data_IF_195474217621
#
_entry.id   IF_195474217621
#
_cell.length_a   1.000
_cell.length_b   1.000
_cell.length_c   1.000
_cell.angle_alpha   90.00
_cell.angle_beta   90.00
_cell.angle_gamma   90.00
#
_symmetry.space_group_name_H-M   'P 1'
#
loop_
_entity.id
_entity.type
_entity.pdbx_description
1 polymer ?
#
# COMPACT_ATOMS: atom_id res chain seq x y z
N UNK A 1 17.81 -16.42 19.73
CA UNK A 1 18.72 -16.16 18.62
C UNK A 1 19.18 -16.98 17.44
N UNK A 2 18.75 -16.20 15.88
CA UNK A 2 19.17 -17.15 14.74
C UNK A 2 19.84 -17.45 14.48
N UNK A 3 20.46 -18.52 13.86
CA UNK A 3 22.15 -18.86 13.78
C UNK A 3 22.09 -17.93 12.36
N UNK A 4 23.77 -17.56 12.08
CA UNK A 4 24.48 -17.71 11.08
C UNK A 4 23.64 -17.56 9.60
N UNK A 5 23.58 -19.10 9.59
CA UNK A 5 23.42 -19.90 8.22
C UNK A 5 21.70 -19.04 8.19
N UNK A 6 20.71 -19.20 9.07
CA UNK A 6 19.43 -18.91 8.92
C UNK A 6 19.45 -16.89 8.26
N UNK A 7 20.29 -16.66 8.78
CA UNK A 7 20.47 -15.03 8.72
C UNK A 7 20.97 -14.64 7.20
N UNK A 8 22.32 -15.65 6.81
CA UNK A 8 22.37 -15.32 5.51
C UNK A 8 21.29 -16.09 4.43
N UNK A 9 20.56 -16.85 4.87
CA UNK A 9 19.39 -17.46 4.11
C UNK A 9 18.12 -16.16 4.00
N UNK A 10 17.41 -15.80 5.09
CA UNK A 10 17.02 -14.46 5.23
C UNK A 10 17.25 -13.65 4.07
N UNK A 11 18.80 -12.68 4.01
CA UNK A 11 19.21 -11.97 3.84
C UNK A 11 19.35 -12.10 1.77
N UNK A 12 19.48 -13.16 1.87
CA UNK A 12 19.41 -13.70 0.27
C UNK A 12 18.22 -14.09 -0.46
N UNK A 13 17.19 -14.78 0.74
CA UNK A 13 16.01 -14.47 0.28
C UNK A 13 15.49 -12.89 -0.36
N UNK A 14 15.50 -11.97 1.18
CA UNK A 14 14.94 -10.76 1.14
C UNK A 14 15.83 -9.94 -0.50
N UNK A 15 16.99 -10.21 -0.44
CA UNK A 15 17.76 -9.28 -1.84
C UNK A 15 17.07 -10.37 -3.12
N UNK A 16 16.23 -11.53 -3.25
CA UNK A 16 15.68 -12.25 -4.43
C UNK A 16 14.42 -11.27 -4.72
N UNK A 17 13.76 -11.32 -3.43
CA UNK A 17 11.95 -10.71 -3.70
C UNK A 17 12.58 -9.13 -4.03
N UNK A 18 13.97 -8.27 -3.82
CA UNK A 18 14.14 -7.20 -3.94
C UNK A 18 14.11 -7.07 -5.36
N UNK A 19 14.63 -8.08 -6.31
CA UNK A 19 14.62 -8.24 -7.53
C UNK A 19 13.81 -8.88 -8.21
N UNK A 20 12.33 -9.26 -7.56
CA UNK A 20 11.00 -9.56 -7.90
C UNK A 20 10.50 -8.00 -8.72
N UNK A 21 9.86 -8.17 -9.92
CA UNK A 21 8.90 -7.11 -10.85
C UNK A 21 8.32 -6.82 -10.42
N UNK A 22 7.24 -7.10 -9.54
CA UNK A 22 6.35 -6.43 -8.49
C UNK A 22 7.19 -6.04 -7.77
N UNK A 23 8.23 -6.32 -7.05
CA UNK A 23 8.61 -4.97 -5.80
C UNK A 23 9.25 -4.15 -6.53
N UNK A 24 10.14 -4.41 -7.44
CA UNK A 24 10.96 -4.05 -8.21
C UNK A 24 10.13 -2.19 -8.79
N UNK A 25 9.11 -2.48 -9.31
CA UNK A 25 7.82 -1.99 -9.86
C UNK A 25 7.36 -0.82 -8.75
N UNK A 26 7.12 -1.77 -7.58
CA UNK A 26 6.55 -0.85 -6.20
C UNK A 26 7.20 0.36 -5.80
N UNK A 27 8.43 -0.47 -5.67
CA UNK A 27 9.96 0.74 -5.23
C UNK A 27 10.06 1.55 -5.86
N UNK A 28 9.70 1.69 -7.46
CA UNK A 28 10.18 2.38 -8.21
C UNK A 28 8.46 3.71 -8.07
N UNK A 29 7.53 2.98 -8.20
CA UNK A 29 6.49 3.88 -7.97
C UNK A 29 6.64 4.58 -6.36
N UNK A 30 6.30 4.05 -5.47
CA UNK A 30 6.46 4.78 -3.75
C UNK A 30 7.63 5.78 -4.12
N UNK A 31 8.93 5.60 -4.61
CA UNK A 31 9.91 6.41 -5.11
C UNK A 31 9.56 8.03 -5.79
N UNK A 32 9.00 7.52 -6.49
CA UNK A 32 8.31 8.73 -7.95
C UNK A 32 7.52 9.63 -6.94
N UNK A 33 6.16 8.68 -6.33
CA UNK A 33 5.40 9.46 -5.36
C UNK A 33 5.96 10.22 -4.46
N UNK A 34 6.83 9.98 -3.86
CA UNK A 34 7.63 10.40 -2.50
C UNK A 34 8.22 11.69 -3.01
N UNK A 35 8.84 11.66 -4.30
CA UNK A 35 9.53 12.94 -4.97
C UNK A 35 8.93 14.03 -5.72
N UNK A 36 7.34 13.74 -5.76
CA UNK A 36 6.21 14.43 -6.45
C UNK A 36 5.56 15.43 -5.83
N UNK A 37 5.96 16.73 -5.39
CA UNK A 37 5.10 17.47 -4.84
C UNK A 37 3.79 17.92 -5.05
N UNK A 38 3.31 17.70 -6.41
CA UNK A 38 2.29 18.00 -6.95
C UNK A 38 0.86 16.90 -5.91
N UNK A 39 1.78 15.37 -6.28
CA UNK A 39 1.16 14.20 -5.98
C UNK A 39 0.65 14.37 -4.51
N UNK A 40 1.97 14.47 -3.63
CA UNK A 40 1.61 14.71 -2.14
C UNK A 40 0.84 16.01 -1.57
N UNK A 41 1.03 16.84 -2.38
CA UNK A 41 -0.08 17.72 -1.96
C UNK A 41 -1.55 17.49 -2.05
N UNK A 42 -1.97 16.92 -3.60
CA UNK A 42 -3.33 16.11 -3.72
C UNK A 42 -3.78 14.73 -2.42
N UNK A 43 -2.80 14.25 -1.92
CA UNK A 43 -2.76 13.39 -1.01
C UNK A 43 -3.37 13.85 0.13
N UNK A 44 -2.38 14.91 0.65
CA UNK A 44 -2.79 15.90 1.84
C UNK A 44 -4.15 16.26 1.55
N UNK A 45 -4.47 16.81 0.61
CA UNK A 45 -5.77 17.52 -0.08
C UNK A 45 -7.17 16.84 0.44
N UNK A 46 -6.77 14.76 -0.38
CA UNK A 46 -7.68 14.28 -0.13
C UNK A 46 -7.88 13.84 1.41
N UNK A 47 -6.87 13.63 2.05
CA UNK A 47 -6.68 13.19 3.52
C UNK A 47 -7.61 13.99 4.30
N UNK A 48 -7.40 15.29 4.10
CA UNK A 48 -8.24 16.86 4.72
C UNK A 48 -9.66 16.40 4.89
N UNK A 49 -9.97 16.34 3.07
CA UNK A 49 -11.53 16.30 3.33
C UNK A 49 -12.25 14.91 3.64
N UNK A 50 -11.52 13.95 3.63
CA UNK A 50 -11.93 12.99 4.17
C UNK A 50 -12.29 12.61 5.63
N UNK A 51 -11.16 13.63 6.19
CA UNK A 51 -11.54 14.06 7.85
C UNK A 51 -12.22 15.08 7.96
N UNK A 52 -12.64 15.70 7.26
CA UNK A 52 -14.13 16.48 7.63
C UNK A 52 -15.17 15.60 7.21
N UNK A 53 -14.97 15.01 6.41
CA UNK A 53 -16.31 14.51 5.60
C UNK A 53 -16.63 13.28 7.13
N UNK A 54 -15.37 12.40 7.46
CA UNK A 54 -15.82 11.79 8.93
C UNK A 54 -15.87 12.36 10.06
N UNK A 55 -15.51 13.70 10.33
CA UNK A 55 -16.31 14.61 11.52
C UNK A 55 -17.57 14.78 11.12
N UNK A 56 -17.77 15.26 10.29
CA UNK A 56 -19.58 15.67 10.08
C UNK A 56 -20.39 14.44 9.93
N UNK A 57 -20.05 13.17 9.49
CA UNK A 57 -20.17 11.43 9.78
C UNK A 57 -20.68 11.66 11.37
N UNK A 58 -20.15 11.61 12.02
CA UNK A 58 -19.41 11.03 13.41
C UNK A 58 -19.87 12.26 14.35
N UNK A 59 -20.59 13.89 13.89
CA UNK A 59 -21.70 14.50 14.99
C UNK A 59 -23.14 14.24 14.21
N UNK A 60 -23.34 13.16 13.53
CA UNK A 60 -24.70 12.82 12.95
C UNK A 60 -25.28 13.71 11.85
N UNK A 61 -24.29 14.54 11.49
CA UNK A 61 -25.00 15.71 10.38
C UNK A 61 -24.77 15.23 8.85
N UNK A 62 -25.46 15.81 8.09
CA UNK A 62 -25.34 15.39 6.57
C UNK A 62 -23.91 16.42 6.21
N UNK A 63 -23.63 16.11 5.77
CA UNK A 63 -22.39 16.77 4.57
C UNK A 63 -23.14 18.19 3.53
N UNK A 64 -22.78 18.60 3.86
CA UNK A 64 -22.80 19.68 2.96
C UNK A 64 -22.89 19.43 1.29
N UNK A 65 -23.68 19.62 0.37
CA UNK A 65 -23.27 19.75 -1.34
C UNK A 65 -21.45 20.59 -1.52
N UNK A 66 -21.35 21.59 -1.01
CA UNK A 66 -19.91 21.93 -1.14
C UNK A 66 -19.01 20.88 -0.79
N UNK A 67 -19.09 20.76 0.48
CA UNK A 67 -18.37 19.34 0.85
C UNK A 67 -18.25 18.06 0.25
N UNK A 68 -19.14 17.76 -0.22
CA UNK A 68 -19.01 16.80 -1.21
C UNK A 68 -18.50 17.15 -2.80
N UNK A 69 -18.94 18.24 -3.49
CA UNK A 69 -18.67 18.58 -4.52
C UNK A 69 -16.95 18.71 -4.25
N UNK A 70 -16.24 19.47 -3.32
CA UNK A 70 -15.08 19.65 -3.45
C UNK A 70 -14.35 18.33 -3.08
N UNK A 71 -14.91 17.18 -2.45
CA UNK A 71 -13.95 15.94 -2.62
C UNK A 71 -14.29 15.13 -3.53
N UNK A 72 -15.38 15.40 -4.47
CA UNK A 72 -15.55 14.97 -5.68
C UNK A 72 -14.14 15.04 -6.87
N UNK A 73 -14.35 16.92 -6.68
CA UNK A 73 -13.10 17.77 -7.60
C UNK A 73 -11.34 16.80 -7.00
N UNK A 74 -11.43 16.46 -5.89
CA UNK A 74 -10.34 16.28 -5.40
C UNK A 74 -9.89 14.83 -5.89
N UNK A 75 -10.85 14.09 -5.70
CA UNK A 75 -10.44 12.32 -6.27
C UNK A 75 -10.84 12.05 -7.67
N UNK A 76 -10.86 13.62 -8.44
CA UNK A 76 -11.02 12.97 -9.84
C UNK A 76 -9.50 13.68 -10.23
N UNK A 77 -8.96 14.91 -9.37
CA UNK A 77 -7.26 15.17 -9.36
C UNK A 77 -6.65 14.52 -9.17
N UNK A 78 -6.72 13.23 -8.21
CA UNK A 78 -5.82 12.37 -8.10
C UNK A 78 -6.36 10.99 -8.84
N UNK A 79 -7.21 10.66 -9.50
CA UNK A 79 -7.28 9.60 -10.27
C UNK A 79 -7.16 10.49 -11.74
N UNK A 80 -6.38 11.86 -11.97
CA UNK A 80 -6.01 12.09 -13.11
C UNK A 80 -4.04 12.43 -12.88
N UNK A 81 -3.45 11.79 -11.36
CA UNK A 81 -2.29 12.28 -11.00
C UNK A 81 -1.56 10.53 -11.75
N UNK A 82 -0.94 10.70 -12.70
CA UNK A 82 0.06 9.64 -12.91
C UNK A 82 0.99 8.80 -11.96
N UNK A 83 1.49 9.45 -11.12
CA UNK A 83 2.55 8.86 -10.37
C UNK A 83 1.39 8.30 -8.77
N UNK A 84 0.18 8.71 -8.54
CA UNK A 84 -0.22 8.49 -7.36
C UNK A 84 -0.78 6.84 -7.89
N UNK A 85 -1.77 6.47 -9.43
CA UNK A 85 -2.42 6.04 -9.93
C UNK A 85 -1.68 4.62 -10.50
N UNK A 86 0.28 5.06 -10.66
CA UNK A 86 1.04 3.91 -10.55
C UNK A 86 1.56 3.27 -9.42
N UNK A 87 1.23 3.77 -8.38
CA UNK A 87 2.09 3.72 -7.17
C UNK A 87 0.62 2.73 -6.93
N UNK A 88 -0.33 2.92 -7.28
CA UNK A 88 -2.18 2.51 -6.41
C UNK A 88 -1.99 1.24 -7.90
N UNK A 89 -1.33 0.68 -8.72
CA UNK A 89 -1.50 -0.31 -9.62
C UNK A 89 -0.30 -1.01 -9.03
N UNK A 90 0.61 -0.05 -9.05
CA UNK A 90 1.92 -1.20 -7.70
C UNK A 90 1.73 -1.69 -6.68
N UNK A 91 0.40 -0.82 -5.53
CA UNK A 91 0.10 -1.51 -4.55
C UNK A 91 -0.46 -2.78 -4.99
N UNK A 92 -1.74 -2.80 -5.86
CA UNK A 92 -2.29 -3.72 -5.96
C UNK A 92 -1.57 -5.03 -6.31
N UNK A 93 -0.29 -4.97 -7.61
CA UNK A 93 -0.30 -5.64 -7.83
C UNK A 93 0.75 -6.85 -6.61
N UNK A 94 1.21 -5.67 -5.30
CA UNK A 94 1.99 -6.38 -4.38
C UNK A 94 1.01 -7.18 -3.55
N UNK A 95 0.23 -6.63 -3.72
CA UNK A 95 -1.33 -7.18 -2.65
C UNK A 95 -1.22 -9.16 -3.14
N UNK A 96 -1.54 -8.84 -4.50
CA UNK A 96 -1.21 -10.10 -5.06
C UNK A 96 -0.03 -11.05 -5.28
N UNK A 97 0.85 -10.44 -5.53
CA UNK A 97 1.89 -11.02 -5.38
C UNK A 97 2.68 -11.68 -4.10
N UNK A 98 2.54 -10.71 -2.69
CA UNK A 98 2.72 -11.66 -1.11
C UNK A 98 2.40 -12.98 -1.22
N UNK A 99 0.99 -13.06 -1.18
CA UNK A 99 0.68 -14.09 -1.11
C UNK A 99 0.78 -15.71 -1.66
N UNK A 100 1.37 -15.24 -2.52
CA UNK A 100 2.07 -16.58 -3.56
C UNK A 100 3.18 -16.57 -3.13
N UNK A 101 4.31 -15.81 -2.54
CA UNK A 101 5.78 -15.79 -1.73
C UNK A 101 4.85 -16.40 -0.78
N UNK A 102 4.11 -16.04 0.20
CA UNK A 102 3.84 -17.03 1.32
C UNK A 102 3.38 -18.20 1.09
N UNK A 103 2.71 -18.85 0.22
CA UNK A 103 2.24 -19.70 -0.35
C UNK A 103 3.78 -21.03 -0.66
N UNK A 104 4.57 -20.61 -1.65
CA UNK A 104 5.86 -20.90 -1.84
C UNK A 104 6.67 -21.37 -0.41
N UNK A 105 6.84 -20.42 0.51
CA UNK A 105 7.62 -20.54 1.84
C UNK A 105 7.16 -21.36 2.03
N UNK A 106 5.38 -21.47 2.73
CA UNK A 106 4.82 -22.48 3.22
C UNK A 106 4.94 -23.39 2.86
N UNK A 107 4.98 -23.95 1.78
CA UNK A 107 5.22 -25.54 0.83
C UNK A 107 6.67 -25.63 1.13
N UNK A 108 7.91 -25.19 1.09
CA UNK A 108 9.13 -25.19 1.24
C UNK A 108 9.43 -25.59 2.73
N UNK A 109 8.52 -25.02 3.58
CA UNK A 109 8.35 -25.17 5.02
C UNK A 109 7.77 -26.47 5.47
N UNK A 110 7.05 -27.21 5.01
CA UNK A 110 5.70 -28.01 5.15
C UNK A 110 5.03 -27.33 6.29
N UNK A 111 4.39 -26.14 6.51
CA UNK A 111 3.80 -25.46 7.06
C UNK A 111 3.23 -24.43 6.59
N UNK A 112 1.64 -23.94 7.00
CA UNK A 112 1.28 -23.07 6.38
C UNK A 112 1.99 -21.53 7.01
N UNK A 113 3.25 -21.13 6.74
CA UNK A 113 3.40 -19.60 7.12
C UNK A 113 2.66 -18.19 7.14
N UNK A 114 1.89 -18.31 6.10
CA UNK A 114 0.91 -17.08 6.07
C UNK A 114 0.26 -17.18 7.06
N UNK A 115 -0.76 -18.33 8.16
CA UNK A 115 -1.25 -18.33 9.22
C UNK A 115 -0.30 -17.81 10.55
N UNK A 116 0.97 -17.92 9.75
CA UNK A 116 2.05 -17.75 11.12
C UNK A 116 2.22 -16.46 11.46
N UNK A 117 2.04 -15.77 10.95
CA UNK A 117 2.35 -14.29 10.20
C UNK A 117 1.12 -13.58 10.33
N UNK A 118 -0.01 -14.04 9.67
CA UNK A 118 -0.87 -13.20 10.03
C UNK A 118 -1.65 -13.17 11.32
N UNK A 119 -1.91 -11.25 10.98
CA UNK A 119 -2.06 -10.63 12.48
C UNK A 119 -3.66 -11.42 12.81
N UNK A 120 -3.80 -12.07 14.02
CA UNK A 120 -5.20 -12.18 14.88
C UNK A 120 -6.24 -11.67 14.92
N UNK A 121 -7.10 -11.44 14.19
CA UNK A 121 -8.48 -10.88 13.91
C UNK A 121 -9.04 -11.13 15.31
N UNK A 122 -9.26 -10.10 16.34
CA UNK A 122 -10.06 -10.33 17.39
C UNK A 122 -11.57 -10.42 16.84
#
# INVERSE_FOLDING_TARGET
>A
MLSTEINEAAVEFGQALRQAPAVAIYRIAADALEADPVAQGLLADLREHQGRLARTQRASLTPGREQIDRMRLCQAAVRGNEAIMAHLRATNDMKAFLPIVARSVSAALGTDYGSLIAPTSC
#
